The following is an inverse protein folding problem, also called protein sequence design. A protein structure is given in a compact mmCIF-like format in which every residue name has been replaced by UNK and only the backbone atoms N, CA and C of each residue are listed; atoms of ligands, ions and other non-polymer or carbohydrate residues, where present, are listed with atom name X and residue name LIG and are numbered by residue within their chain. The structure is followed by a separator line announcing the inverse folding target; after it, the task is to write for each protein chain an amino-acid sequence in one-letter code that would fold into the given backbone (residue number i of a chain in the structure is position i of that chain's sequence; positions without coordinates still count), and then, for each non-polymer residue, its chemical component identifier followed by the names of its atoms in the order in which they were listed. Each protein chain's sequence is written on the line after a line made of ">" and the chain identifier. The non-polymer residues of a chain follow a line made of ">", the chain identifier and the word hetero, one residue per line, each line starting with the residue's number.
data_IF_774592211768
#
_entry.id   IF_774592211768
#
_cell.length_a   1.000
_cell.length_b   1.000
_cell.length_c   1.000
_cell.angle_alpha   90.00
_cell.angle_beta   90.00
_cell.angle_gamma   90.00
#
_symmetry.space_group_name_H-M   'P 1'
#
loop_
_entity.id
_entity.type
_entity.pdbx_description
1 polymer ?
#
# COMPACT_ATOMS: atom_id res chain seq x y z
N UNK A 1 4.03 24.84 -10.87
CA UNK A 1 5.09 24.12 -10.59
C UNK A 1 5.08 22.69 -10.82
N UNK A 2 5.20 21.69 -10.81
CA UNK A 2 5.33 20.06 -11.21
C UNK A 2 6.06 20.20 -9.72
N UNK A 3 5.84 19.32 -8.99
CA UNK A 3 5.78 18.97 -7.47
C UNK A 3 6.25 17.74 -7.68
N UNK A 4 7.45 16.98 -7.53
CA UNK A 4 8.07 15.68 -7.37
C UNK A 4 9.74 15.69 -7.67
N UNK A 5 10.36 14.57 -7.91
CA UNK A 5 11.59 14.91 -8.07
C UNK A 5 11.69 14.20 -9.63
N UNK A 6 12.37 15.27 -9.93
CA UNK A 6 12.69 15.08 -11.65
C UNK A 6 14.46 14.91 -11.88
N UNK A 7 14.22 13.80 -12.79
CA UNK A 7 15.58 13.53 -13.08
C UNK A 7 16.48 14.09 -14.30
N UNK A 8 16.87 14.77 -14.83
CA UNK A 8 17.52 15.27 -16.44
C UNK A 8 18.60 14.56 -16.77
N UNK A 9 19.27 14.22 -18.10
CA UNK A 9 20.03 14.74 -18.78
C UNK A 9 21.23 15.26 -18.80
N UNK A 10 22.48 15.42 -19.17
CA UNK A 10 23.18 16.64 -19.65
C UNK A 10 22.36 17.63 -20.80
N UNK A 11 21.96 17.49 -21.62
CA UNK A 11 21.01 18.30 -22.50
C UNK A 11 19.32 18.89 -21.87
N UNK A 12 19.31 18.05 -20.97
CA UNK A 12 18.02 18.81 -20.32
C UNK A 12 16.81 17.79 -20.40
N UNK A 13 16.89 16.95 -21.12
CA UNK A 13 16.36 15.79 -21.14
C UNK A 13 15.60 14.90 -20.22
N UNK A 14 14.08 15.08 -19.79
CA UNK A 14 13.78 14.38 -18.50
C UNK A 14 14.23 12.73 -18.92
N UNK A 15 14.72 12.53 -17.90
CA UNK A 15 15.03 10.80 -17.48
C UNK A 15 14.07 10.17 -16.75
N UNK A 16 13.55 11.00 -15.67
CA UNK A 16 12.61 10.09 -14.86
C UNK A 16 11.96 11.37 -14.36
N UNK A 17 10.80 11.07 -13.94
CA UNK A 17 9.91 12.03 -13.64
C UNK A 17 8.78 11.46 -12.30
N UNK A 18 9.28 12.10 -11.07
CA UNK A 18 8.26 11.27 -10.07
C UNK A 18 7.57 12.33 -9.50
N UNK A 19 6.21 12.54 -9.73
CA UNK A 19 5.28 13.45 -9.40
C UNK A 19 4.86 13.44 -7.74
N UNK A 20 4.93 14.51 -6.94
CA UNK A 20 4.38 14.34 -5.65
C UNK A 20 3.06 13.91 -5.91
N UNK A 21 2.86 12.61 -5.68
CA UNK A 21 1.40 12.03 -5.86
C UNK A 21 0.68 12.73 -4.25
N UNK A 22 -0.81 13.82 -4.61
CA UNK A 22 -1.60 14.19 -3.43
C UNK A 22 -1.92 13.60 -3.65
N UNK A 23 -2.53 12.14 -2.45
CA UNK A 23 -3.59 11.25 -2.80
C UNK A 23 -4.58 11.55 -1.76
N UNK A 24 -5.82 11.18 -2.17
CA UNK A 24 -7.02 11.34 -1.51
C UNK A 24 -7.07 9.77 -0.60
N UNK A 25 -7.25 9.49 0.70
CA UNK A 25 -7.74 8.55 1.57
C UNK A 25 -9.17 8.44 1.37
N UNK A 26 -9.40 7.23 0.66
CA UNK A 26 -10.90 7.00 0.84
C UNK A 26 -11.15 6.06 1.95
N UNK A 27 -10.82 5.37 2.21
CA UNK A 27 -10.91 4.41 3.94
C UNK A 27 -9.57 3.19 3.99
N UNK A 28 -10.18 2.40 5.15
CA UNK A 28 -8.96 1.70 5.44
C UNK A 28 -9.49 0.07 5.01
N UNK A 29 -8.87 -0.75 5.69
CA UNK A 29 -8.86 -1.90 6.07
C UNK A 29 -8.14 -2.61 7.33
N UNK A 30 -8.76 -3.22 8.27
CA UNK A 30 -7.85 -3.84 9.44
C UNK A 30 -8.37 -5.50 9.23
N UNK A 31 -7.21 -5.43 9.07
CA UNK A 31 -6.52 -7.41 9.36
C UNK A 31 -5.91 -7.10 10.75
N UNK A 32 -7.22 -8.60 11.71
CA UNK A 32 -6.92 -8.55 12.83
C UNK A 32 -6.36 -9.99 12.94
N UNK A 33 -5.68 -10.48 13.74
CA UNK A 33 -6.02 -12.29 14.06
C UNK A 33 -4.66 -13.03 12.74
N UNK A 34 -4.21 -12.17 12.06
CA UNK A 34 -3.27 -12.95 11.65
C UNK A 34 -2.83 -14.74 12.20
N UNK A 35 -2.47 -15.61 11.73
CA UNK A 35 -1.93 -16.56 12.56
C UNK A 35 -0.65 -16.78 12.41
N UNK A 36 0.44 -16.74 13.58
CA UNK A 36 1.51 -16.98 13.41
C UNK A 36 2.45 -17.64 12.37
N UNK A 37 2.95 -17.62 11.18
CA UNK A 37 3.97 -18.04 10.43
C UNK A 37 2.94 -18.24 9.37
N UNK A 38 1.73 -17.75 8.67
CA UNK A 38 0.92 -18.39 7.71
C UNK A 38 1.32 -16.85 7.06
N UNK A 39 0.48 -17.13 5.71
CA UNK A 39 0.43 -16.42 4.57
C UNK A 39 -0.69 -16.50 4.02
N UNK A 40 -1.37 -15.10 4.15
CA UNK A 40 -2.73 -15.06 3.53
C UNK A 40 -2.81 -14.04 2.70
N UNK A 41 -3.45 -14.43 1.68
CA UNK A 41 -4.35 -13.74 0.21
C UNK A 41 -5.41 -12.90 0.65
N UNK A 42 -6.00 -11.50 0.51
CA UNK A 42 -6.83 -10.63 0.37
C UNK A 42 -7.05 -10.08 -0.45
N UNK A 43 -7.98 -10.17 -0.90
CA UNK A 43 -8.30 -9.17 -2.65
C UNK A 43 -9.76 -8.38 -2.47
N UNK A 44 -9.28 -6.84 -2.46
CA UNK A 44 -10.44 -6.07 -2.49
C UNK A 44 -11.08 -5.35 -3.36
N UNK A 45 -11.93 -5.03 -3.78
CA UNK A 45 -12.29 -4.35 -5.28
C UNK A 45 -13.20 -3.33 -4.89
N UNK A 46 -12.68 -2.20 -5.46
CA UNK A 46 -13.55 -0.53 -5.02
C UNK A 46 -14.16 -0.24 -6.48
N UNK A 47 -15.32 -0.80 -6.70
CA UNK A 47 -15.48 0.01 -8.28
C UNK A 47 -15.83 1.32 -8.36
N UNK A 48 -16.35 1.45 -7.17
CA UNK A 48 -16.65 3.32 -6.70
C UNK A 48 -15.60 3.85 -6.60
N UNK A 49 -14.50 4.07 -6.88
CA UNK A 49 -13.83 4.60 -7.20
C UNK A 49 -12.98 4.70 -8.75
N UNK A 50 -13.41 3.91 -9.64
CA UNK A 50 -13.61 3.87 -10.98
C UNK A 50 -13.90 5.67 -11.54
N UNK A 51 -12.94 5.85 -12.35
CA UNK A 51 -12.73 6.87 -13.12
C UNK A 51 -12.69 8.36 -11.92
N UNK A 52 -12.32 8.23 -10.23
CA UNK A 52 -11.93 8.86 -9.73
C UNK A 52 -10.72 9.03 -9.90
N UNK A 53 -9.68 8.49 -10.46
CA UNK A 53 -7.86 8.66 -10.44
C UNK A 53 -7.38 6.90 -10.03
N UNK A 54 -5.93 7.44 -9.92
CA UNK A 54 -5.65 5.82 -10.03
C UNK A 54 -5.76 5.34 -8.67
N UNK A 55 -5.93 4.55 -8.39
CA UNK A 55 -5.84 3.80 -7.12
C UNK A 55 -4.57 3.33 -6.38
N UNK A 56 -4.26 4.09 -5.36
CA UNK A 56 -3.25 3.71 -4.38
C UNK A 56 -3.21 3.34 -3.23
N UNK A 57 -2.25 2.38 -2.48
CA UNK A 57 -2.14 2.15 -0.89
C UNK A 57 -1.26 2.99 -0.18
N UNK A 58 -1.70 2.82 1.43
CA UNK A 58 -0.90 3.42 2.15
C UNK A 58 -0.32 2.26 3.18
N UNK A 59 0.46 1.89 4.25
CA UNK A 59 0.43 0.61 4.71
C UNK A 59 0.82 1.40 6.60
N UNK A 60 -0.20 1.33 7.14
CA UNK A 60 0.07 1.91 8.69
C UNK A 60 -0.44 0.56 9.66
N UNK A 61 -0.02 1.15 11.08
CA UNK A 61 0.05 0.55 12.05
C UNK A 61 1.15 -1.33 11.62
N UNK A 62 2.21 -1.50 12.34
CA UNK A 62 3.10 -2.10 12.17
C UNK A 62 4.35 -1.41 12.94
N UNK A 63 4.26 -0.85 14.33
CA UNK A 63 5.08 -1.16 15.07
C UNK A 63 5.71 -1.98 16.01
N UNK A 64 6.85 -3.00 15.56
CA UNK A 64 7.40 -3.95 16.01
C UNK A 64 7.28 -5.43 15.30
N UNK A 65 8.23 -5.70 14.27
CA UNK A 65 8.39 -6.86 13.91
C UNK A 65 7.26 -8.08 13.83
N UNK A 66 6.12 -7.91 13.93
CA UNK A 66 5.32 -9.06 14.00
C UNK A 66 4.38 -9.09 12.83
N UNK A 67 4.75 -8.46 11.61
CA UNK A 67 4.22 -8.89 10.16
C UNK A 67 5.46 -8.97 9.47
N UNK A 68 6.13 -9.92 8.97
CA UNK A 68 7.53 -10.19 8.49
C UNK A 68 7.37 -9.48 7.00
N UNK A 69 6.28 -9.65 6.07
CA UNK A 69 6.64 -9.73 4.72
C UNK A 69 5.17 -9.25 4.07
N UNK A 70 5.09 -8.29 3.67
CA UNK A 70 3.65 -8.00 2.33
C UNK A 70 3.81 -7.94 1.45
N UNK A 71 2.97 -7.56 0.56
CA UNK A 71 3.24 -7.18 -1.26
C UNK A 71 2.01 -6.95 -1.63
N UNK A 72 1.86 -5.46 -2.20
CA UNK A 72 0.48 -5.12 -2.51
C UNK A 72 0.72 -5.09 -4.06
N UNK A 73 -0.40 -5.29 -4.69
CA UNK A 73 -0.05 -5.60 -6.30
C UNK A 73 -1.89 -4.59 -6.49
N UNK A 74 -2.07 -3.77 -7.30
CA UNK A 74 -3.06 -3.04 -7.71
C UNK A 74 -3.40 -3.44 -9.26
N UNK A 75 -4.44 -3.75 -9.73
CA UNK A 75 -5.17 -3.53 -11.30
C UNK A 75 -6.17 -2.86 -11.22
N UNK A 76 -6.51 -2.21 -11.58
CA UNK A 76 -7.15 -0.89 -12.18
C UNK A 76 -8.02 -0.77 -10.64
N UNK A 77 -9.09 -0.69 -10.17
CA UNK A 77 -9.72 -0.64 -9.37
C UNK A 77 -9.87 -1.59 -7.94
N UNK A 78 -9.03 -2.97 -8.28
CA UNK A 78 -8.43 -3.92 -7.48
C UNK A 78 -7.17 -4.21 -6.98
N UNK A 79 -7.23 -4.09 -5.19
CA UNK A 79 -6.30 -4.32 -4.80
C UNK A 79 -5.96 -5.61 -4.30
N UNK A 80 -4.86 -6.05 -4.25
CA UNK A 80 -4.54 -7.85 -3.69
C UNK A 80 -3.22 -7.79 -2.95
N UNK A 81 -3.71 -7.83 -1.52
CA UNK A 81 -2.73 -7.79 -0.31
C UNK A 81 -2.41 -9.40 -0.15
N UNK A 82 -0.76 -9.29 -0.22
CA UNK A 82 -0.34 -11.04 0.29
C UNK A 82 0.46 -10.45 1.67
N UNK A 83 -0.04 -11.17 2.36
CA UNK A 83 0.78 -10.68 4.04
C UNK A 83 1.08 -12.03 4.85
N UNK A 84 2.32 -12.21 5.41
CA UNK A 84 2.78 -13.00 5.76
C UNK A 84 2.89 -12.51 7.95
N UNK A 85 2.26 -13.55 8.73
CA UNK A 85 2.61 -13.31 10.16
C UNK A 85 4.10 -13.44 10.21
N UNK A 86 4.76 -13.07 11.36
CA UNK A 86 5.94 -13.43 12.04
C UNK A 86 5.96 -14.41 12.63
N UNK A 87 6.76 -15.39 12.69
CA UNK A 87 6.63 -16.01 13.86
C UNK A 87 6.96 -15.65 15.30
N UNK A 88 6.68 -16.59 16.04
CA UNK A 88 6.02 -16.38 17.77
C UNK A 88 7.78 -15.95 18.34
N UNK A 89 7.72 -15.26 19.47
CA UNK A 89 6.56 -15.04 20.19
C UNK A 89 6.66 -13.39 19.95
N UNK A 90 4.95 -12.77 19.77
CA UNK A 90 4.39 -11.55 20.01
C UNK A 90 3.70 -11.44 21.07
N UNK A 91 4.36 -10.39 21.83
CA UNK A 91 3.03 -9.70 23.28
C UNK A 91 1.92 -9.07 22.51
N UNK A 92 1.73 -8.74 21.36
CA UNK A 92 0.78 -7.71 21.32
C UNK A 92 1.14 -7.60 19.76
N UNK A 93 0.20 -7.90 19.00
CA UNK A 93 0.34 -7.86 17.53
C UNK A 93 -1.09 -6.99 17.22
N UNK A 94 -0.39 -5.74 16.78
CA UNK A 94 -1.52 -3.89 16.39
C UNK A 94 -2.06 -4.45 14.72
N UNK A 95 -3.34 -4.73 14.82
CA UNK A 95 -3.81 -5.02 13.51
C UNK A 95 -2.77 -3.84 12.08
N UNK A 96 -2.70 -4.53 11.67
CA UNK A 96 -2.43 -4.66 10.22
C UNK A 96 -3.25 -3.59 9.70
N UNK A 97 -3.24 -2.38 9.13
CA UNK A 97 -4.08 -1.38 8.53
C UNK A 97 -3.12 -1.03 7.08
N UNK A 98 -4.40 -1.52 6.47
CA UNK A 98 -4.21 -0.62 4.74
C UNK A 98 -4.84 0.05 4.28
N UNK A 99 -4.34 1.38 4.46
CA UNK A 99 -5.60 2.42 3.52
C UNK A 99 -5.79 2.17 2.01
N UNK A 100 -6.93 2.90 1.72
CA UNK A 100 -6.51 3.13 0.04
C UNK A 100 -7.17 4.30 -0.43
N UNK A 101 -6.82 4.67 -1.54
CA UNK A 101 -7.16 5.76 -1.73
C UNK A 101 -7.07 5.79 -3.15
N UNK A 102 -7.32 7.22 -3.92
CA UNK A 102 -6.91 7.71 -5.13
C UNK A 102 -6.10 8.39 -5.45
N UNK A 103 -5.37 8.81 -6.26
CA UNK A 103 -4.73 9.42 -6.96
C UNK A 103 -4.65 10.38 -8.26
#
# INVERSE_FOLDING_TARGET
>A
MDSGLQVYDAGGKSLLSVTDKIGRICGQKLINNLSAGKKITYTYSFPELSGQGTLFYWVGGGFGNSYTDYKVTISGTTLTLVIQAGGYPFTSAKPFILYYGVM
#
